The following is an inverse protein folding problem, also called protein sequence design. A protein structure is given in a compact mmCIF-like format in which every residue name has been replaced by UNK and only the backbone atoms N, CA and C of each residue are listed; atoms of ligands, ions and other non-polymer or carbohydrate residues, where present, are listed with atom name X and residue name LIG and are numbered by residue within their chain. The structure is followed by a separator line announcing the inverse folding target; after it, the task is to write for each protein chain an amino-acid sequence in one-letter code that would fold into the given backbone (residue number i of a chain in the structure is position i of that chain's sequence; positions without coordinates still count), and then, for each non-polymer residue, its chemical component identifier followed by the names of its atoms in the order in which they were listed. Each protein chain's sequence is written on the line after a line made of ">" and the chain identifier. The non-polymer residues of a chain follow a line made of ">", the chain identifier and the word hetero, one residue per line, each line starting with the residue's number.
data_IF_299530836997
#
_entry.id   IF_299530836997
#
_cell.length_a   1.000
_cell.length_b   1.000
_cell.length_c   1.000
_cell.angle_alpha   90.00
_cell.angle_beta   90.00
_cell.angle_gamma   90.00
#
_symmetry.space_group_name_H-M   'P 1'
#
loop_
_entity.id
_entity.type
_entity.pdbx_description
1 polymer ?
#
# COMPACT_ATOMS: atom_id res chain seq x y z
N UNK A 1 2.50 -4.50 19.38
CA UNK A 1 3.39 -5.12 18.84
C UNK A 1 3.64 -6.82 18.67
N UNK A 2 4.44 -7.13 17.56
CA UNK A 2 5.00 -8.58 17.08
C UNK A 2 5.80 -8.86 17.03
N UNK A 3 6.58 -9.87 17.60
CA UNK A 3 7.98 -10.06 17.45
C UNK A 3 8.09 -11.64 17.66
N UNK A 4 8.79 -12.28 16.21
CA UNK A 4 8.63 -13.25 15.64
C UNK A 4 7.13 -14.00 15.68
N UNK A 5 6.41 -13.32 15.10
CA UNK A 5 4.90 -13.54 14.44
C UNK A 5 4.11 -13.85 16.50
N UNK A 6 4.67 -13.26 17.25
CA UNK A 6 3.85 -13.40 18.85
C UNK A 6 3.10 -12.27 18.90
N UNK A 7 2.30 -12.05 19.30
CA UNK A 7 1.18 -10.52 19.85
C UNK A 7 1.99 -10.59 21.60
N UNK A 8 2.65 -9.07 21.77
CA UNK A 8 2.51 -8.89 22.49
C UNK A 8 1.67 -7.68 23.19
N UNK A 9 1.35 -7.69 23.86
CA UNK A 9 0.43 -6.04 24.27
C UNK A 9 1.51 -5.47 25.57
N UNK A 10 2.12 -4.32 24.72
CA UNK A 10 2.91 -3.45 25.27
C UNK A 10 2.13 -3.07 26.31
N UNK A 11 3.73 -2.60 27.43
CA UNK A 11 3.44 -2.25 28.90
C UNK A 11 4.27 -1.20 28.80
N UNK A 12 4.07 -0.37 29.99
CA UNK A 12 5.25 0.84 30.01
C UNK A 12 6.65 0.80 29.78
N UNK A 13 7.02 -0.70 30.44
CA UNK A 13 8.48 -1.44 30.58
C UNK A 13 8.65 -1.91 29.19
N UNK A 14 8.05 -2.00 28.17
CA UNK A 14 7.69 -3.01 27.31
C UNK A 14 9.58 -2.42 26.30
N UNK A 15 10.43 -3.03 26.07
CA UNK A 15 11.56 -2.61 25.14
C UNK A 15 10.68 -2.90 23.77
N UNK A 16 10.52 -2.21 22.90
CA UNK A 16 11.09 -2.34 21.15
C UNK A 16 11.96 -3.05 20.37
N UNK A 17 12.09 -4.29 20.09
CA UNK A 17 13.58 -4.37 19.54
C UNK A 17 13.75 -4.39 18.25
N UNK A 18 14.95 -4.50 17.85
CA UNK A 18 14.92 -4.52 15.87
C UNK A 18 14.23 -5.74 15.30
N UNK A 19 13.61 -5.54 14.41
CA UNK A 19 12.97 -6.15 13.75
C UNK A 19 11.45 -6.76 14.43
N UNK A 20 11.14 -5.80 15.32
CA UNK A 20 9.23 -5.77 15.63
C UNK A 20 8.57 -5.00 14.82
N UNK A 21 7.44 -5.88 14.33
CA UNK A 21 6.39 -4.79 13.84
C UNK A 21 5.84 -4.64 15.04
N UNK A 22 5.26 -2.71 14.81
CA UNK A 22 4.99 -2.20 15.84
C UNK A 22 3.44 -1.40 15.34
N UNK A 23 2.53 -1.27 15.92
CA UNK A 23 1.15 -0.74 15.08
C UNK A 23 0.90 0.26 16.52
N UNK A 24 0.89 1.36 16.04
CA UNK A 24 0.52 2.63 16.65
C UNK A 24 -0.98 3.38 16.22
N UNK A 25 -1.72 3.44 17.05
CA UNK A 25 -3.02 4.38 16.74
C UNK A 25 -3.45 5.46 17.48
N UNK A 26 -3.32 6.59 16.88
CA UNK A 26 -3.26 7.89 17.05
C UNK A 26 -4.46 8.63 15.95
N UNK A 27 -5.12 10.05 17.10
CA UNK A 27 -5.47 10.65 15.97
C UNK A 27 -5.02 10.81 14.77
N UNK A 28 -5.72 11.27 13.51
CA UNK A 28 -5.22 11.42 12.29
C UNK A 28 -4.13 12.84 11.91
N UNK A 29 -4.64 13.61 13.02
CA UNK A 29 -3.72 14.66 13.11
C UNK A 29 -2.29 14.71 14.32
N UNK A 30 -2.36 13.72 14.73
CA UNK A 30 -1.02 13.32 15.24
C UNK A 30 -0.48 12.45 14.76
N UNK A 31 -0.82 11.52 13.70
CA UNK A 31 0.20 10.49 13.31
C UNK A 31 1.15 11.15 13.31
N UNK A 32 1.49 12.07 12.32
CA UNK A 32 3.03 12.45 11.92
C UNK A 32 3.95 12.90 12.84
N UNK A 33 3.56 13.58 14.15
CA UNK A 33 4.41 13.45 15.35
C UNK A 33 4.55 12.15 15.89
N UNK A 34 3.71 11.00 15.96
CA UNK A 34 4.03 9.63 16.56
C UNK A 34 5.00 9.41 15.36
N UNK A 35 4.86 9.08 13.71
CA UNK A 35 5.80 8.42 13.24
C UNK A 35 7.31 9.61 13.50
N UNK A 36 7.73 11.02 13.45
CA UNK A 36 8.43 11.57 13.65
C UNK A 36 9.68 11.31 15.12
N UNK A 37 9.11 11.02 16.05
CA UNK A 37 9.78 10.64 16.96
C UNK A 37 10.25 9.06 16.43
N UNK A 38 9.38 8.30 16.10
CA UNK A 38 9.70 6.62 15.52
C UNK A 38 10.86 6.72 14.57
N UNK A 39 11.16 7.29 13.53
CA UNK A 39 11.75 7.68 12.27
C UNK A 39 12.45 8.87 12.42
N UNK A 40 13.45 9.48 11.28
CA UNK A 40 13.66 10.29 10.70
C UNK A 40 12.65 10.99 9.57
N UNK A 41 11.68 11.16 9.86
CA UNK A 41 10.55 11.77 8.54
C UNK A 41 11.12 12.27 7.50
N UNK A 42 12.08 11.04 6.59
CA UNK A 42 12.18 11.60 4.90
C UNK A 42 11.00 11.62 4.62
N UNK A 43 11.72 13.31 3.92
CA UNK A 43 10.44 14.40 3.00
C UNK A 43 9.86 13.00 2.32
N UNK A 44 8.46 12.85 1.92
CA UNK A 44 8.47 11.92 0.97
C UNK A 44 8.51 12.10 -0.31
N UNK A 45 9.09 11.23 -1.05
CA UNK A 45 9.53 11.31 -2.48
C UNK A 45 8.38 11.45 -3.11
N UNK A 46 8.08 12.31 -4.10
CA UNK A 46 7.10 12.88 -4.69
C UNK A 46 6.93 11.91 -5.99
N UNK A 47 7.80 11.60 -6.73
CA UNK A 47 8.18 10.06 -7.50
C UNK A 47 7.18 8.86 -7.56
N UNK A 48 6.14 8.82 -8.17
CA UNK A 48 5.45 7.14 -8.16
C UNK A 48 5.63 6.62 -9.25
N UNK A 49 5.64 5.36 -9.65
CA UNK A 49 5.16 4.26 -10.80
C UNK A 49 3.72 3.14 -10.37
N UNK A 50 3.62 3.69 -11.91
CA UNK A 50 2.09 2.37 -11.34
C UNK A 50 2.05 1.48 -12.51
N UNK A 51 2.00 0.33 -12.44
CA UNK A 51 1.56 -0.52 -13.51
C UNK A 51 0.53 -1.23 -13.40
N UNK A 52 -0.03 -0.72 -14.61
CA UNK A 52 -1.45 -1.37 -15.35
C UNK A 52 -2.29 -0.04 -14.50
N UNK A 53 -3.06 0.54 -16.05
CA UNK A 53 -4.08 1.46 -16.02
C UNK A 53 -5.58 1.16 -15.57
N UNK A 54 -5.39 -0.13 -15.37
CA UNK A 54 -7.21 -0.60 -14.86
C UNK A 54 -7.48 0.18 -14.09
N UNK A 55 -9.23 -0.03 -13.44
CA UNK A 55 -9.73 1.14 -12.24
C UNK A 55 -9.08 1.02 -11.36
N UNK A 56 -7.97 0.44 -10.52
CA UNK A 56 -7.61 0.49 -9.41
C UNK A 56 -6.57 1.63 -9.86
N UNK A 57 -5.28 1.34 -10.77
CA UNK A 57 -4.38 2.11 -11.26
C UNK A 57 -4.73 3.64 -11.92
N UNK A 58 -5.79 3.72 -12.78
CA UNK A 58 -6.40 5.03 -13.18
C UNK A 58 -7.20 5.47 -11.73
N UNK A 59 -7.52 5.18 -10.99
CA UNK A 59 -7.96 6.05 -9.64
C UNK A 59 -6.86 6.36 -8.93
N UNK A 60 -5.89 5.51 -8.84
CA UNK A 60 -5.18 5.80 -7.81
C UNK A 60 -3.91 7.08 -8.88
N UNK A 61 -3.92 6.79 -10.09
CA UNK A 61 -3.04 7.95 -10.90
C UNK A 61 -3.62 9.26 -10.51
N UNK A 62 -5.14 9.20 -10.14
CA UNK A 62 -5.92 10.58 -10.14
C UNK A 62 -5.61 11.06 -8.83
N UNK A 63 -5.80 10.41 -8.17
CA UNK A 63 -5.84 11.00 -6.72
C UNK A 63 -4.34 11.32 -6.29
N UNK A 64 -3.20 10.76 -7.03
CA UNK A 64 -2.10 11.19 -6.75
C UNK A 64 -1.66 12.48 -7.52
N UNK A 65 -1.99 12.74 -8.78
CA UNK A 65 -2.10 13.56 -8.90
C UNK A 65 -2.28 14.95 -8.41
N UNK A 66 -3.84 14.49 -7.90
CA UNK A 66 -4.53 15.70 -7.28
C UNK A 66 -3.44 16.33 -5.84
N UNK A 67 -2.71 15.27 -5.68
CA UNK A 67 -2.28 15.39 -4.19
C UNK A 67 -0.51 15.96 -4.31
N UNK A 68 -0.43 16.68 -5.62
CA UNK A 68 1.06 16.79 -6.47
C UNK A 68 2.12 16.01 -6.30
N UNK A 69 1.74 14.34 -6.77
CA UNK A 69 2.94 13.95 -6.95
C UNK A 69 2.98 13.40 -7.91
N UNK A 70 4.42 13.19 -8.82
CA UNK A 70 4.97 12.58 -9.99
C UNK A 70 4.25 11.38 -10.65
N UNK A 71 3.38 11.45 -11.06
CA UNK A 71 2.89 9.66 -11.47
C UNK A 71 3.28 9.75 -12.82
N UNK A 72 3.78 8.37 -13.16
CA UNK A 72 4.42 7.76 -14.61
C UNK A 72 3.90 6.36 -14.25
N UNK A 73 2.38 5.60 -14.93
CA UNK A 73 1.27 4.70 -15.18
C UNK A 73 2.19 4.11 -16.60
N UNK A 74 2.14 3.09 -16.32
CA UNK A 74 2.81 2.19 -17.23
C UNK A 74 2.03 1.22 -17.41
N UNK A 75 0.86 0.81 -19.35
CA UNK A 75 0.35 0.21 -19.45
C UNK A 75 0.85 -0.87 -20.59
N UNK A 76 -0.11 -1.65 -21.08
CA UNK A 76 0.67 -2.88 -22.06
C UNK A 76 -0.28 -2.80 -23.06
N UNK A 77 -1.58 -2.20 -22.62
CA UNK A 77 -2.79 -2.49 -24.06
C UNK A 77 -2.61 -1.00 -24.30
N UNK A 78 -2.24 -0.34 -25.86
CA UNK A 78 -2.84 0.78 -26.63
C UNK A 78 -4.13 1.39 -26.62
N UNK A 79 -5.30 0.35 -26.38
CA UNK A 79 -6.30 0.81 -26.86
C UNK A 79 -6.94 1.33 -24.79
N UNK A 80 -6.26 0.89 -23.95
CA UNK A 80 -6.63 1.51 -22.63
C UNK A 80 -5.52 2.64 -22.33
N UNK A 81 -4.30 2.80 -22.75
CA UNK A 81 -3.90 4.00 -23.30
C UNK A 81 -4.42 5.01 -23.18
N UNK A 82 -5.09 5.10 -24.82
CA UNK A 82 -5.98 6.34 -25.39
C UNK A 82 -7.19 6.38 -24.06
N UNK A 83 -7.46 5.47 -23.74
CA UNK A 83 -9.00 5.84 -22.82
C UNK A 83 -8.58 6.67 -21.81
N UNK A 84 -7.29 6.27 -20.46
CA UNK A 84 -7.12 7.02 -19.73
C UNK A 84 -6.46 8.04 -19.96
N UNK A 85 -6.06 8.33 -20.97
CA UNK A 85 -4.89 9.50 -21.53
C UNK A 85 -6.18 10.67 -21.04
N UNK A 86 -7.25 10.55 -21.34
CA UNK A 86 -8.28 11.66 -21.54
C UNK A 86 -8.71 11.71 -20.08
N UNK A 87 -8.58 11.16 -19.10
CA UNK A 87 -8.57 11.51 -17.50
C UNK A 87 -7.56 11.96 -16.71
N UNK A 88 -6.63 11.93 -17.15
CA UNK A 88 -5.12 11.82 -16.64
C UNK A 88 -4.68 13.67 -17.00
N UNK A 89 -4.29 14.32 -16.00
CA UNK A 89 -3.71 15.77 -16.60
C UNK A 89 -2.27 15.65 -16.78
N UNK A 90 -1.81 15.76 -15.37
CA UNK A 90 -0.26 15.38 -15.26
C UNK A 90 0.45 14.25 -14.84
N UNK A 91 -0.43 12.94 -15.34
CA UNK A 91 0.33 11.78 -15.16
C UNK A 91 0.66 11.14 -16.70
N UNK A 92 2.08 10.92 -17.16
CA UNK A 92 2.68 10.07 -18.00
C UNK A 92 2.47 8.94 -18.28
N UNK A 93 1.83 8.69 -19.03
CA UNK A 93 1.21 7.21 -19.43
C UNK A 93 1.86 6.59 -20.65
N UNK A 94 2.80 5.43 -20.27
CA UNK A 94 3.94 4.76 -20.70
C UNK A 94 3.24 3.83 -21.29
N UNK A 95 3.57 3.24 -22.39
CA UNK A 95 3.31 1.91 -23.54
C UNK A 95 4.66 1.34 -22.80
N UNK A 96 3.91 0.04 -22.30
CA UNK A 96 5.19 -1.07 -22.30
C UNK A 96 4.94 -2.03 -21.16
N UNK A 97 5.98 -2.81 -20.59
CA UNK A 97 5.38 -3.91 -19.64
C UNK A 97 6.61 -3.56 -18.48
N UNK A 98 5.55 -4.04 -17.93
CA UNK A 98 6.11 -3.45 -16.18
C UNK A 98 7.23 -4.18 -15.92
N UNK A 99 7.02 -5.15 -16.29
CA UNK A 99 8.68 -6.31 -15.51
C UNK A 99 9.73 -6.10 -17.11
N UNK A 100 9.54 -5.08 -17.87
CA UNK A 100 10.59 -4.62 -18.75
C UNK A 100 11.91 -3.72 -17.98
N UNK A 101 13.17 -4.33 -17.40
CA UNK A 101 14.12 -3.67 -16.82
C UNK A 101 14.52 -2.53 -17.94
N UNK A 102 14.64 -2.65 -18.64
CA UNK A 102 15.37 -1.27 -19.85
C UNK A 102 14.46 -0.28 -19.53
N UNK A 103 12.90 -0.29 -19.97
CA UNK A 103 11.73 0.71 -19.73
C UNK A 103 11.94 1.01 -18.18
N UNK A 104 12.05 0.44 -17.22
CA UNK A 104 12.46 0.79 -15.88
C UNK A 104 13.36 1.56 -15.86
N UNK A 105 14.51 1.67 -15.99
CA UNK A 105 15.43 2.09 -16.23
C UNK A 105 15.54 3.25 -16.76
N UNK A 106 15.01 3.68 -17.94
CA UNK A 106 14.72 4.95 -18.60
C UNK A 106 13.79 5.92 -17.89
N UNK A 107 13.00 5.10 -17.25
CA UNK A 107 11.83 5.53 -16.40
C UNK A 107 12.64 6.20 -14.59
N UNK A 108 14.01 6.14 -14.82
CA UNK A 108 14.33 6.60 -13.46
C UNK A 108 13.92 5.60 -11.70
N UNK A 109 13.86 3.88 -12.08
CA UNK A 109 13.33 3.62 -11.32
C UNK A 109 14.02 4.10 -10.03
N UNK A 110 15.80 4.06 -9.97
CA UNK A 110 16.26 4.32 -8.47
C UNK A 110 15.76 5.28 -8.25
N UNK A 111 15.33 6.43 -8.78
CA UNK A 111 14.69 7.89 -8.36
C UNK A 111 12.97 7.72 -7.67
N UNK A 112 12.60 6.46 -7.87
CA UNK A 112 11.11 6.25 -7.44
C UNK A 112 10.63 5.70 -6.36
N UNK A 113 9.64 6.84 -5.61
CA UNK A 113 9.85 6.62 -3.88
C UNK A 113 9.15 5.06 -3.54
N UNK A 114 7.97 4.99 -5.08
CA UNK A 114 7.19 4.02 -4.55
C UNK A 114 6.66 3.54 -6.15
N UNK A 115 6.60 2.20 -6.18
CA UNK A 115 6.40 1.32 -7.57
C UNK A 115 5.18 0.64 -6.99
N UNK A 116 4.08 0.72 -8.21
CA UNK A 116 2.96 -0.19 -8.05
C UNK A 116 2.43 -1.09 -8.85
N UNK A 117 2.44 -2.30 -8.53
CA UNK A 117 2.04 -3.48 -9.21
C UNK A 117 0.48 -3.36 -8.97
N UNK A 118 -0.41 -2.88 -10.34
CA UNK A 118 -1.84 -2.79 -9.82
C UNK A 118 -2.39 -3.76 -11.29
N UNK A 119 -2.07 -4.69 -11.57
CA UNK A 119 -2.52 -5.29 -12.75
C UNK A 119 -3.61 -6.29 -12.38
N UNK A 120 -4.44 -6.78 -13.22
CA UNK A 120 -4.92 -8.03 -13.39
C UNK A 120 -4.53 -9.80 -12.81
N UNK A 121 -3.11 -9.77 -12.93
CA UNK A 121 -2.33 -10.42 -12.73
C UNK A 121 -1.25 -11.15 -11.73
N UNK A 122 -1.79 -11.67 -10.78
CA UNK A 122 -0.98 -11.24 -9.70
C UNK A 122 0.90 -11.83 -9.90
N UNK A 123 0.58 -12.85 -10.14
CA UNK A 123 2.57 -13.27 -10.66
C UNK A 123 3.33 -12.07 -11.26
N UNK A 124 2.51 -11.20 -12.89
CA UNK A 124 3.07 -10.15 -13.16
C UNK A 124 3.05 -8.84 -12.22
N UNK A 125 2.57 -8.80 -11.33
CA UNK A 125 1.90 -7.64 -10.02
C UNK A 125 3.53 -7.85 -9.11
N UNK A 126 3.69 -9.86 -8.69
CA UNK A 126 4.59 -9.82 -8.10
C UNK A 126 6.45 -9.48 -8.55
N UNK A 127 5.99 -10.45 -9.77
CA UNK A 127 7.98 -10.54 -10.54
C UNK A 127 7.36 -8.65 -10.55
N UNK A 128 7.07 -7.95 -10.91
CA UNK A 128 7.10 -6.37 -11.44
C UNK A 128 7.56 -5.80 -10.28
N UNK A 129 7.01 -6.20 -9.26
CA UNK A 129 7.53 -5.39 -7.66
C UNK A 129 8.65 -5.91 -7.19
N UNK A 130 8.98 -7.03 -7.49
CA UNK A 130 10.68 -7.75 -6.92
C UNK A 130 11.26 -6.93 -8.07
N UNK A 131 11.26 -6.86 -9.27
CA UNK A 131 12.10 -5.92 -10.12
C UNK A 131 12.33 -4.94 -9.61
N UNK A 132 11.36 -3.95 -9.84
CA UNK A 132 11.56 -2.95 -9.15
C UNK A 132 12.04 -2.22 -8.11
N UNK A 133 12.20 -3.08 -7.04
CA UNK A 133 13.04 -3.12 -5.61
C UNK A 133 14.30 -3.17 -6.28
N UNK A 134 14.28 -4.41 -6.99
CA UNK A 134 16.00 -4.90 -7.19
C UNK A 134 16.59 -3.89 -7.85
N UNK A 135 16.33 -2.85 -8.75
CA UNK A 135 16.31 -1.85 -9.43
C UNK A 135 16.33 -0.87 -8.69
N UNK A 136 16.08 -0.56 -7.73
CA UNK A 136 16.62 0.56 -6.45
C UNK A 136 15.26 1.11 -6.30
N UNK A 137 13.86 0.96 -6.75
CA UNK A 137 12.85 1.82 -6.21
C UNK A 137 12.95 0.98 -4.67
N UNK A 138 12.49 2.45 -3.87
CA UNK A 138 12.07 2.76 -2.42
C UNK A 138 11.43 1.87 -2.05
N UNK A 139 10.26 1.49 -2.63
CA UNK A 139 9.14 0.74 -1.88
C UNK A 139 7.92 0.40 -2.75
N UNK A 140 8.22 -1.06 -2.60
CA UNK A 140 7.15 -2.09 -3.96
C UNK A 140 6.27 -2.41 -3.61
N UNK A 141 4.83 -1.97 -3.92
CA UNK A 141 3.78 -2.16 -3.85
C UNK A 141 2.92 -3.03 -4.40
N UNK A 142 2.35 -4.74 -4.10
CA UNK A 142 1.79 -5.35 -5.16
C UNK A 142 0.17 -5.33 -4.54
N UNK A 143 -0.67 -5.41 -5.87
CA UNK A 143 -2.04 -5.71 -6.09
C UNK A 143 -2.14 -7.31 -6.20
N UNK A 144 -2.02 -8.45 -4.99
CA UNK A 144 -2.30 -9.68 -5.20
C UNK A 144 -3.93 -10.68 -4.54
N UNK A 145 -4.27 -10.52 -5.31
CA UNK A 145 -5.81 -11.43 -5.31
C UNK A 145 -5.46 -12.57 -4.49
N UNK A 146 -4.71 -13.32 -4.90
CA UNK A 146 -5.01 -14.74 -3.85
C UNK A 146 -3.94 -15.02 -3.07
N UNK A 147 -4.98 -15.00 -1.70
CA UNK A 147 -4.60 -15.24 -0.53
C UNK A 147 -2.95 -16.02 -0.13
N UNK A 148 -2.80 -17.18 -1.13
CA UNK A 148 -1.90 -18.02 -1.08
C UNK A 148 -0.23 -17.16 -1.21
N UNK A 149 -0.41 -16.54 -2.00
CA UNK A 149 0.55 -15.99 -2.61
C UNK A 149 0.99 -14.52 -2.03
N UNK A 150 0.16 -13.94 -0.73
CA UNK A 150 0.37 -13.09 -0.05
C UNK A 150 1.37 -13.69 1.37
N UNK A 151 0.60 -15.00 1.44
CA UNK A 151 1.81 -15.66 2.56
C UNK A 151 3.04 -15.81 1.82
N UNK A 152 3.29 -16.59 0.54
CA UNK A 152 4.60 -16.30 -0.09
C UNK A 152 5.32 -15.04 0.55
N UNK A 153 5.24 -13.94 0.27
CA UNK A 153 5.34 -12.26 -0.41
C UNK A 153 5.86 -11.67 1.21
N UNK A 154 5.52 -12.19 2.17
CA UNK A 154 5.74 -11.38 3.62
C UNK A 154 6.87 -11.67 3.82
N UNK A 155 7.54 -12.72 3.69
CA UNK A 155 8.92 -13.07 4.08
C UNK A 155 9.60 -12.38 2.73
N UNK A 156 9.51 -12.05 1.62
CA UNK A 156 10.35 -11.22 0.37
C UNK A 156 10.56 -10.35 0.48
N UNK A 157 11.00 -9.82 -0.58
CA UNK A 157 11.65 -8.42 -1.11
C UNK A 157 10.53 -7.22 -1.16
N UNK A 158 9.08 -7.45 -1.30
CA UNK A 158 8.09 -7.07 -1.84
C UNK A 158 7.88 -5.70 -0.34
N UNK A 159 7.49 -4.54 0.35
CA UNK A 159 7.12 -4.03 1.27
C UNK A 159 6.03 -4.65 1.66
N UNK A 160 5.52 -3.78 0.52
CA UNK A 160 3.56 -4.54 1.00
C UNK A 160 2.68 -5.49 -0.23
N UNK A 161 2.19 -6.16 0.42
CA UNK A 161 1.54 -7.06 -0.11
C UNK A 161 0.06 -6.45 -0.49
N UNK A 162 -1.12 -5.57 -1.15
CA UNK A 162 -2.28 -4.86 -1.09
C UNK A 162 -3.77 -6.54 -1.38
N UNK A 163 -4.33 -7.16 -0.38
CA UNK A 163 -5.47 -8.19 -1.07
C UNK A 163 -6.64 -6.97 -1.51
N UNK A 164 -7.75 -6.88 -2.53
CA UNK A 164 -8.41 -6.12 -2.45
C UNK A 164 -9.64 -6.89 -1.93
N UNK A 165 -10.00 -7.88 -1.83
CA UNK A 165 -10.80 -8.74 -1.05
C UNK A 165 -10.45 -8.84 0.60
N UNK A 166 -9.35 -8.76 1.40
CA UNK A 166 -9.29 -8.55 2.28
C UNK A 166 -9.99 -7.08 2.87
N UNK A 167 -9.28 -6.52 2.19
CA UNK A 167 -9.49 -4.70 2.15
C UNK A 167 -11.49 -4.48 1.88
N UNK A 168 -12.25 -5.20 0.76
CA UNK A 168 -13.17 -4.70 1.03
C UNK A 168 -14.05 -5.56 2.05
N UNK A 169 -13.85 -7.01 2.57
CA UNK A 169 -14.53 -7.20 3.20
C UNK A 169 -13.92 -6.77 4.77
N UNK A 170 -13.09 -5.95 4.74
CA UNK A 170 -13.21 -5.24 6.02
C UNK A 170 -13.16 -4.01 5.93
N UNK A 171 -13.88 -3.34 4.98
CA UNK A 171 -14.64 -2.20 4.96
C UNK A 171 -16.35 -2.64 5.04
N UNK A 172 -16.74 -3.83 4.18
CA UNK A 172 -18.08 -4.20 4.77
C UNK A 172 -18.22 -4.68 6.10
N UNK A 173 -17.17 -5.12 6.84
CA UNK A 173 -17.78 -5.76 8.05
C UNK A 173 -17.85 -3.73 9.36
N UNK A 174 -17.60 -2.99 8.51
CA UNK A 174 -17.40 -2.17 9.78
C UNK A 174 -18.77 -1.63 9.49
N UNK A 175 -19.81 -1.63 8.09
CA UNK A 175 -21.04 -1.24 8.10
C UNK A 175 -21.86 -2.97 8.59
N UNK A 176 -21.37 -4.03 8.73
CA UNK A 176 -22.63 -4.80 8.91
C UNK A 176 -22.57 -5.28 10.43
N UNK A 177 -21.11 -4.93 11.20
CA UNK A 177 -21.46 -4.93 12.62
C UNK A 177 -22.00 -3.58 13.42
N UNK A 178 -23.44 -4.01 13.94
CA UNK A 178 -24.38 -2.90 14.29
C UNK A 178 -23.70 -2.36 15.94
N UNK A 179 -23.34 -1.01 15.66
CA UNK A 179 -23.03 -0.54 16.83
C UNK A 179 -22.04 0.59 16.86
N UNK A 180 -21.69 1.64 17.92
CA UNK A 180 -21.12 3.20 17.43
C UNK A 180 -19.67 2.85 17.05
N UNK A 181 -19.87 1.95 15.87
CA UNK A 181 -18.27 1.56 15.75
C UNK A 181 -18.07 2.42 14.50
N UNK A 182 -16.65 3.01 14.44
CA UNK A 182 -16.40 4.34 13.49
C UNK A 182 -15.72 3.60 12.25
N UNK A 183 -14.83 2.97 13.01
CA UNK A 183 -13.82 1.85 11.69
C UNK A 183 -13.47 0.53 12.90
N UNK A 184 -12.92 -0.44 11.72
CA UNK A 184 -12.38 -1.82 11.73
C UNK A 184 -10.98 -2.25 11.51
N UNK A 185 -9.93 -2.09 11.66
CA UNK A 185 -8.65 -2.75 10.75
C UNK A 185 -8.45 -3.88 11.37
N UNK A 186 -8.38 -4.76 10.97
CA UNK A 186 -7.97 -6.01 10.45
C UNK A 186 -6.59 -5.54 10.52
N UNK A 187 -5.75 -6.48 11.57
CA UNK A 187 -4.17 -6.15 11.83
C UNK A 187 -3.82 -8.09 11.39
N UNK A 188 -2.51 -7.92 11.04
CA UNK A 188 -2.13 -9.97 10.59
C UNK A 188 -3.21 -10.30 9.98
N UNK A 189 -3.69 -10.06 9.44
CA UNK A 189 -4.99 -11.36 8.85
C UNK A 189 -5.87 -11.45 10.09
N UNK A 190 -6.45 -10.68 10.85
CA UNK A 190 -7.70 -11.07 11.99
C UNK A 190 -6.53 -11.69 13.58
N UNK A 191 -5.41 -11.59 13.06
CA UNK A 191 -4.91 -12.04 14.49
C UNK A 191 -4.75 -11.27 15.61
N UNK A 192 -5.30 -9.59 14.94
CA UNK A 192 -5.49 -8.77 15.78
C UNK A 192 -6.60 -7.69 15.53
N UNK A 193 -7.64 -6.90 15.64
CA UNK A 193 -8.40 -5.89 15.34
C UNK A 193 -8.57 -4.37 15.85
N UNK A 194 -7.90 -3.61 15.41
CA UNK A 194 -8.29 -2.58 15.83
C UNK A 194 -9.81 -1.85 15.40
N UNK A 195 -10.32 -1.17 16.91
CA UNK A 195 -11.67 -0.98 16.30
C UNK A 195 -11.61 0.28 17.68
N UNK A 196 -12.47 1.59 16.45
CA UNK A 196 -12.65 2.49 16.76
C UNK A 196 -14.17 2.85 16.92
N UNK A 197 -14.61 3.19 17.81
CA UNK A 197 -15.92 3.40 18.62
C UNK A 197 -16.14 4.57 19.38
N UNK A 198 -17.16 5.13 19.08
CA UNK A 198 -17.95 6.16 19.73
C UNK A 198 -18.42 5.36 21.62
N UNK A 199 -17.70 6.12 22.52
CA UNK A 199 -17.93 5.51 23.81
C UNK A 199 -19.43 6.49 24.20
N UNK A 200 -20.54 6.51 24.18
CA UNK A 200 -21.73 6.98 25.07
C UNK A 200 -21.33 7.32 26.37
N UNK A 201 -22.31 8.34 27.11
CA UNK A 201 -22.26 8.00 28.48
C UNK A 201 -23.04 7.46 29.60
N UNK A 202 -23.57 6.70 28.75
CA UNK A 202 -24.70 5.43 29.79
C UNK A 202 -23.98 4.11 29.02
N UNK A 203 -22.84 3.62 30.10
CA UNK A 203 -23.20 2.00 29.45
C UNK A 203 -24.16 1.30 29.74
N UNK A 204 -25.00 0.51 28.69
CA UNK A 204 -26.04 -0.19 29.35
C UNK A 204 -25.12 -1.62 29.96
#
# INVERSE_FOLDING_TARGET
>A
VYRRDRPIIPLGETIIEPDDEVFFIAAKAHIREVMSELRSVETPGRRVILAGAGNIGLRLARTLEDNGYRVKLIEHNSDRIREVADFLEDTVVLHGDAADQELLWQENIDQTEVFCALTNADEANILSGMLAKRLGAKHAIALVSRSAYVDLIESSVLDVAISPQLATVGALLTHIRRGDMAAIHSLRRGAAEAIEAIAHGDPA
#
